data_IF_167327361876
#
_entry.id   IF_167327361876
#
_cell.length_a   1.000
_cell.length_b   1.000
_cell.length_c   1.000
_cell.angle_alpha   90.00
_cell.angle_beta   90.00
_cell.angle_gamma   90.00
#
_symmetry.space_group_name_H-M   'P 1'
#
loop_
_entity.id
_entity.type
_entity.pdbx_description
1 polymer ?
#
# COMPACT_ATOMS: atom_id res chain seq x y z
N UNK A 1 5.15 0.28 -6.62
CA UNK A 1 5.97 1.46 -7.58
C UNK A 1 6.95 1.92 -6.98
N UNK A 2 8.80 2.06 -7.60
CA UNK A 2 9.99 2.28 -7.19
C UNK A 2 9.92 1.05 -6.16
N UNK A 3 10.02 1.68 -4.64
CA UNK A 3 10.11 0.70 -3.45
C UNK A 3 8.86 0.53 -2.68
N UNK A 4 7.54 0.63 -3.30
CA UNK A 4 6.22 -0.22 -3.15
C UNK A 4 6.55 -1.44 -2.49
N UNK A 5 6.15 -2.13 -1.31
CA UNK A 5 5.32 -4.04 -1.47
C UNK A 5 4.10 -3.71 -2.31
N UNK A 6 3.60 -4.45 -3.16
CA UNK A 6 2.85 -5.50 -3.36
C UNK A 6 2.50 -6.23 -3.72
N UNK A 7 1.58 -7.19 -3.17
CA UNK A 7 0.98 -8.40 -3.19
C UNK A 7 -0.24 -8.80 -3.84
N UNK A 8 -1.01 -10.02 -3.98
CA UNK A 8 -1.97 -10.50 -4.34
C UNK A 8 -1.92 -11.91 -4.26
N UNK A 9 -3.44 -12.22 -3.83
CA UNK A 9 -3.77 -13.40 -3.84
C UNK A 9 -5.05 -13.78 -4.89
N UNK A 10 -5.70 -14.61 -4.93
CA UNK A 10 -6.76 -15.10 -5.74
C UNK A 10 -7.96 -14.54 -5.85
N UNK A 11 -7.87 -13.26 -4.83
CA UNK A 11 -9.36 -12.68 -4.15
C UNK A 11 -9.16 -11.11 -4.48
N UNK A 12 -8.05 -10.76 -3.95
CA UNK A 12 -7.76 -9.40 -4.01
C UNK A 12 -5.81 -8.74 -3.96
N UNK A 13 -5.67 -7.87 -4.56
CA UNK A 13 -4.56 -7.34 -4.22
C UNK A 13 -4.17 -5.94 -3.24
N UNK A 14 -3.02 -6.05 -3.27
CA UNK A 14 -2.91 -5.05 -1.72
C UNK A 14 -1.38 -4.25 -1.76
N UNK A 15 -1.42 -3.08 -1.20
CA UNK A 15 0.06 -2.26 -1.48
C UNK A 15 0.45 -1.69 -0.51
N UNK A 16 1.77 -1.41 0.24
CA UNK A 16 1.85 -0.89 1.18
C UNK A 16 3.08 0.32 0.33
N UNK A 17 2.79 1.23 0.54
CA UNK A 17 4.08 2.60 -0.31
C UNK A 17 5.31 2.42 0.94
N UNK A 18 6.39 2.87 0.03
CA UNK A 18 7.88 3.08 0.35
C UNK A 18 7.97 4.25 0.62
N UNK A 19 9.63 3.95 0.90
CA UNK A 19 10.26 5.22 0.90
C UNK A 19 10.06 6.29 0.42
N UNK A 20 10.20 6.18 -1.28
CA UNK A 20 10.69 6.79 -2.11
C UNK A 20 9.46 7.71 -2.15
N UNK A 21 7.97 7.11 -2.14
CA UNK A 21 6.77 7.81 -2.80
C UNK A 21 6.62 9.08 -1.66
N UNK A 22 6.55 8.22 -0.26
CA UNK A 22 6.68 8.88 0.96
C UNK A 22 7.71 10.67 0.75
N UNK A 23 8.75 10.31 0.18
CA UNK A 23 10.01 11.69 0.05
C UNK A 23 9.10 11.95 -1.56
N UNK A 24 8.88 12.13 -1.94
CA UNK A 24 7.51 12.75 -2.94
C UNK A 24 7.01 13.78 -2.99
N UNK A 25 6.77 13.45 -0.95
CA UNK A 25 5.63 14.55 -0.53
C UNK A 25 3.96 13.82 -0.51
N UNK A 26 4.01 12.21 -1.22
CA UNK A 26 3.05 12.33 -1.30
C UNK A 26 2.57 11.34 -0.16
N UNK A 27 1.76 11.79 0.91
CA UNK A 27 1.70 10.88 2.08
C UNK A 27 0.43 9.69 1.96
N UNK A 28 0.74 8.67 2.17
CA UNK A 28 0.12 7.55 2.27
C UNK A 28 0.26 6.49 3.10
N UNK A 29 0.39 6.48 4.34
CA UNK A 29 0.84 5.59 5.84
C UNK A 29 -0.34 4.34 5.58
N UNK A 30 -1.26 4.34 5.05
CA UNK A 30 -2.05 2.81 5.29
C UNK A 30 -1.91 1.82 4.18
N UNK A 31 -2.68 0.62 4.41
CA UNK A 31 -2.42 -0.44 3.37
C UNK A 31 -3.86 0.19 2.02
N UNK A 32 -3.12 0.18 0.82
CA UNK A 32 -3.95 0.25 -0.21
C UNK A 32 -4.56 -1.58 -0.36
N UNK A 33 -6.09 -0.62 -1.16
CA UNK A 33 -6.67 -2.10 -1.57
C UNK A 33 -7.27 -2.72 -3.36
N UNK A 34 -6.72 -3.32 -3.95
CA UNK A 34 -7.38 -3.42 -5.15
C UNK A 34 -8.42 -4.50 -5.73
N UNK A 35 -9.49 -3.97 -6.11
CA UNK A 35 -10.83 -4.92 -6.10
C UNK A 35 -9.80 -5.86 -7.10
N UNK A 36 -10.57 -7.46 -7.28
CA UNK A 36 -9.93 -8.12 -8.18
C UNK A 36 -11.28 -8.93 -8.54
N UNK A 37 -11.38 -9.36 -10.03
CA UNK A 37 -12.44 -10.53 -10.56
C UNK A 37 -12.02 -11.22 -11.25
N UNK A 38 -10.66 -11.87 -10.93
CA UNK A 38 -10.00 -12.77 -11.84
C UNK A 38 -8.90 -13.36 -11.04
N UNK A 39 -8.64 -14.88 -10.52
CA UNK A 39 -7.91 -15.30 -9.59
C UNK A 39 -6.26 -15.89 -9.85
N UNK A 40 -6.34 -14.84 -11.33
CA UNK A 40 -4.97 -14.94 -12.12
C UNK A 40 -4.65 -13.85 -11.51
N UNK A 41 -3.01 -13.82 -11.51
CA UNK A 41 -1.83 -12.82 -10.62
C UNK A 41 -1.65 -11.20 -11.94
N UNK A 42 -2.02 -10.54 -11.62
CA UNK A 42 -2.49 -9.28 -12.31
C UNK A 42 -1.87 -8.15 -11.90
N UNK A 43 -1.31 -7.74 -10.75
CA UNK A 43 -0.52 -6.48 -10.00
C UNK A 43 0.80 -6.33 -10.96
N UNK A 44 1.38 -7.45 -11.17
CA UNK A 44 2.59 -7.33 -11.75
C UNK A 44 2.63 -6.57 -13.05
N UNK A 45 1.32 -7.04 -14.43
CA UNK A 45 0.82 -6.52 -15.29
C UNK A 45 0.61 -5.87 -15.75
N UNK A 46 0.04 -4.67 -14.90
CA UNK A 46 -1.00 -3.71 -14.93
C UNK A 46 0.16 -2.57 -14.42
N UNK A 47 1.29 -3.02 -13.47
CA UNK A 47 2.26 -2.06 -13.30
C UNK A 47 2.77 -1.90 -14.70
N UNK A 48 3.29 -2.90 -14.92
CA UNK A 48 4.39 -2.95 -16.25
C UNK A 48 3.84 -2.33 -17.44
N UNK A 49 2.20 -2.73 -17.91
CA UNK A 49 1.50 -1.67 -19.08
C UNK A 49 1.40 -0.14 -18.03
N UNK A 50 1.27 0.21 -17.30
CA UNK A 50 1.41 1.97 -17.51
C UNK A 50 2.69 2.36 -17.01
N UNK A 51 3.54 1.79 -16.85
CA UNK A 51 4.93 1.91 -16.57
C UNK A 51 5.73 1.84 -18.44
N UNK A 52 4.65 0.96 -19.12
CA UNK A 52 5.58 1.12 -20.55
C UNK A 52 4.64 2.00 -21.39
N UNK A 53 3.55 2.63 -20.98
CA UNK A 53 2.88 3.19 -21.36
C UNK A 53 2.87 5.02 -20.92
N UNK A 54 3.26 5.12 -20.00
CA UNK A 54 3.20 6.51 -19.44
C UNK A 54 4.46 7.60 -20.08
N UNK A 55 5.53 7.41 -20.79
CA UNK A 55 6.56 7.89 -21.92
C UNK A 55 5.52 8.36 -23.30
N UNK A 56 4.56 7.16 -23.57
CA UNK A 56 3.80 7.35 -25.00
C UNK A 56 3.15 8.59 -24.27
N UNK A 57 2.01 8.54 -23.13
CA UNK A 57 1.51 9.36 -22.88
C UNK A 57 2.16 10.84 -22.57
N UNK A 58 2.79 11.22 -22.08
CA UNK A 58 4.06 12.10 -21.61
C UNK A 58 4.33 12.44 -23.49
N UNK A 59 4.79 11.80 -24.07
CA UNK A 59 4.42 12.47 -25.44
C UNK A 59 3.84 13.03 -26.02
N UNK A 60 2.48 12.36 -26.01
CA UNK A 60 1.30 12.96 -27.11
C UNK A 60 1.12 14.01 -25.83
N UNK A 61 0.89 14.23 -25.56
CA UNK A 61 0.66 15.61 -24.30
C UNK A 61 1.74 16.35 -24.80
N UNK A 62 3.04 16.52 -25.15
CA UNK A 62 3.85 17.31 -25.82
C UNK A 62 3.49 17.54 -26.99
N UNK A 63 3.31 16.83 -27.77
CA UNK A 63 2.90 17.29 -28.90
C UNK A 63 1.25 17.94 -29.22
N UNK A 64 0.77 18.09 -27.96
CA UNK A 64 -0.80 18.48 -28.11
C UNK A 64 -1.79 17.69 -28.40
N UNK A 65 -1.43 16.34 -28.48
CA UNK A 65 -2.20 15.34 -29.05
C UNK A 65 -3.28 14.89 -27.50
N UNK A 66 -3.59 16.29 -26.87
CA UNK A 66 -4.90 15.70 -25.53
C UNK A 66 -5.66 14.56 -25.76
N UNK A 67 -6.53 14.36 -26.48
CA UNK A 67 -7.49 13.58 -27.12
C UNK A 67 -6.85 12.03 -26.91
N UNK A 68 -5.80 11.75 -28.07
CA UNK A 68 -5.06 10.05 -27.42
C UNK A 68 -4.17 10.30 -26.40
N UNK A 69 -3.57 10.98 -25.96
CA UNK A 69 -3.17 10.69 -24.49
C UNK A 69 -4.06 10.16 -23.57
N UNK A 70 -5.64 10.96 -23.57
CA UNK A 70 -6.52 10.41 -22.59
C UNK A 70 -7.02 8.91 -23.20
N UNK A 71 -7.00 8.58 -23.99
CA UNK A 71 -7.84 7.52 -24.71
C UNK A 71 -6.62 6.45 -24.34
N UNK A 72 -5.29 7.08 -24.60
CA UNK A 72 -4.66 5.80 -24.07
C UNK A 72 -4.42 5.49 -22.63
N UNK A 73 -4.23 6.26 -21.63
CA UNK A 73 -4.14 6.42 -20.82
C UNK A 73 -5.73 5.43 -19.86
N UNK A 74 -6.92 6.04 -20.72
CA UNK A 74 -7.91 5.16 -20.19
C UNK A 74 -7.73 3.84 -20.37
N UNK A 75 -7.31 3.61 -21.81
CA UNK A 75 -6.87 2.38 -21.83
C UNK A 75 -5.78 0.98 -20.97
N UNK A 76 -4.75 2.00 -20.27
CA UNK A 76 -3.66 0.99 -20.05
C UNK A 76 -3.53 1.81 -17.74
N UNK A 77 -4.80 2.36 -17.64
CA UNK A 77 -4.61 2.56 -16.32
C UNK A 77 -5.35 1.69 -15.70
N UNK A 78 -4.43 1.22 -14.10
CA UNK A 78 -5.29 0.31 -13.70
C UNK A 78 -6.06 1.03 -12.51
N UNK A 79 -6.53 2.21 -12.87
CA UNK A 79 -7.80 2.72 -12.13
C UNK A 79 -9.26 2.89 -12.98
N UNK A 80 -8.86 2.13 -14.05
CA UNK A 80 -10.29 1.52 -14.65
C UNK A 80 -10.32 0.05 -14.18
N UNK A 81 -11.85 -0.77 -14.24
CA UNK A 81 -11.79 -2.36 -15.02
C UNK A 81 -11.67 -2.27 -16.13
N UNK A 82 -10.41 -3.00 -16.33
CA UNK A 82 -10.30 -3.67 -18.01
C UNK A 82 -11.26 -4.81 -17.87
N UNK A 83 -11.64 -5.78 -17.23
CA UNK A 83 -12.46 -7.45 -16.77
C UNK A 83 -11.32 -7.41 -16.25
N UNK A 84 -10.73 -7.35 -15.18
CA UNK A 84 -10.00 -8.02 -14.14
C UNK A 84 -10.04 -7.16 -12.77
N UNK A 85 -10.41 -6.05 -12.77
CA UNK A 85 -10.78 -4.95 -11.65
C UNK A 85 -10.05 -4.03 -11.71
N UNK A 86 -9.59 -3.15 -10.45
CA UNK A 86 -9.23 -1.86 -10.42
C UNK A 86 -8.36 -1.85 -8.94
N UNK A 87 -7.44 -0.54 -8.81
CA UNK A 87 -7.14 -0.01 -7.87
C UNK A 87 -8.59 1.46 -7.87
N UNK A 88 -9.19 1.21 -7.24
CA UNK A 88 -10.54 1.95 -6.88
C UNK A 88 -10.54 2.64 -5.15
N UNK A 89 -9.06 2.47 -4.31
CA UNK A 89 -8.84 2.71 -3.38
C UNK A 89 -8.12 3.75 -2.50
N UNK A 90 -8.76 5.18 -2.25
CA UNK A 90 -7.74 6.44 -1.85
C UNK A 90 -7.11 6.12 -0.52
N UNK A 91 -6.02 5.89 -0.30
CA UNK A 91 -5.59 5.76 0.69
C UNK A 91 -5.30 7.01 1.31
N UNK A 92 -4.40 8.23 1.12
CA UNK A 92 -4.33 9.54 1.65
C UNK A 92 -3.52 9.31 2.88
N UNK A 93 -3.63 10.51 3.23
CA UNK A 93 -3.21 10.58 4.53
C UNK A 93 -3.46 10.08 5.49
N UNK A 94 -3.81 8.50 5.29
CA UNK A 94 -4.63 7.82 6.61
C UNK A 94 -3.95 6.26 6.94
N UNK A 95 -4.88 5.86 7.63
CA UNK A 95 -4.89 4.10 7.94
C UNK A 95 -4.93 3.52 6.78
N UNK A 96 -5.54 3.83 5.56
CA UNK A 96 -5.95 3.03 4.75
C UNK A 96 -6.61 1.67 4.99
N UNK A 97 -6.69 0.71 4.34
CA UNK A 97 -7.63 -0.35 4.76
C UNK A 97 -7.05 -1.21 5.84
N UNK A 98 -7.09 -1.04 7.09
CA UNK A 98 -7.22 -1.83 8.23
C UNK A 98 -5.60 -1.38 8.96
N UNK A 99 -4.94 -0.82 8.51
CA UNK A 99 -3.71 -0.46 8.98
C UNK A 99 -3.70 -0.24 10.98
N UNK A 100 -2.50 -0.61 11.38
CA UNK A 100 -2.35 -0.47 12.82
C UNK A 100 -2.10 1.33 12.92
N UNK A 101 -2.34 1.54 14.17
CA UNK A 101 -1.28 3.26 14.83
C UNK A 101 -1.74 2.94 16.31
N UNK A 102 -0.47 3.83 16.72
CA UNK A 102 -0.05 4.12 18.17
C UNK A 102 -1.93 5.23 18.55
N UNK A 103 -2.15 5.29 19.33
CA UNK A 103 -3.16 6.27 19.75
C UNK A 103 -2.42 6.84 21.66
N UNK A 104 -1.99 8.62 20.89
CA UNK A 104 -1.02 9.15 21.92
C UNK A 104 -2.20 10.59 22.02
N UNK A 105 -2.90 10.68 23.43
CA UNK A 105 -3.55 11.57 23.34
C UNK A 105 -4.77 12.08 22.78
N UNK A 106 -5.35 10.61 22.66
CA UNK A 106 -6.07 10.36 21.77
C UNK A 106 -6.12 10.50 19.89
N UNK A 107 -5.34 11.14 19.93
CA UNK A 107 -5.01 11.29 18.76
C UNK A 107 -4.00 10.24 17.97
N UNK A 108 -4.38 9.66 16.67
CA UNK A 108 -3.68 9.15 16.24
C UNK A 108 -1.96 9.41 15.20
N UNK A 109 -1.12 8.42 15.90
CA UNK A 109 -0.03 8.82 15.34
C UNK A 109 0.11 7.44 14.69
N UNK A 110 0.36 8.57 13.17
CA UNK A 110 0.39 7.78 11.88
C UNK A 110 1.74 7.21 11.58
N UNK A 111 1.65 5.57 11.49
CA UNK A 111 3.04 5.18 10.88
C UNK A 111 4.03 5.89 9.54
N UNK A 112 5.00 6.19 9.21
CA UNK A 112 5.19 7.15 8.40
C UNK A 112 5.33 6.26 7.26
N UNK A 113 6.67 5.18 7.04
CA UNK A 113 6.67 3.95 5.87
C UNK A 113 7.83 2.89 6.75
N UNK A 114 7.70 1.57 6.18
CA UNK A 114 8.76 0.83 6.15
C UNK A 114 10.21 1.51 6.31
N UNK A 115 11.15 0.91 6.67
CA UNK A 115 12.67 1.74 6.30
C UNK A 115 13.31 0.56 5.99
N UNK A 116 12.69 -1.00 5.91
CA UNK A 116 13.28 -2.40 5.62
C UNK A 116 12.12 -3.18 5.74
N UNK A 117 12.74 -4.55 4.85
CA UNK A 117 11.57 -5.48 4.81
C UNK A 117 12.18 -7.03 4.49
N UNK A 118 11.62 -8.31 4.65
CA UNK A 118 12.22 -9.48 4.91
C UNK A 118 10.85 -10.41 4.13
N UNK A 119 10.91 -10.76 2.97
CA UNK A 119 10.35 -11.89 3.03
C UNK A 119 9.74 -13.32 3.39
N UNK A 120 9.20 -13.80 4.06
CA UNK A 120 9.18 -14.89 4.59
C UNK A 120 9.07 -15.91 3.51
N UNK A 121 7.97 -15.59 3.51
CA UNK A 121 7.09 -16.66 2.06
C UNK A 121 6.53 -16.14 0.69
N UNK A 122 6.81 -16.12 -0.32
CA UNK A 122 6.36 -16.08 -1.32
C UNK A 122 5.93 -16.74 -2.62
N UNK A 123 5.08 -17.95 -1.96
CA UNK A 123 3.95 -19.10 -2.69
C UNK A 123 2.98 -19.03 -3.12
N UNK A 124 2.54 -20.35 -4.06
CA UNK A 124 0.93 -20.35 -4.41
C UNK A 124 -0.39 -20.24 -3.45
N UNK A 125 0.29 -21.08 -2.29
CA UNK A 125 -0.73 -20.56 -0.85
C UNK A 125 -0.73 -19.71 0.21
N UNK A 126 0.66 -18.66 0.18
CA UNK A 126 0.53 -17.71 1.10
C UNK A 126 1.78 -16.74 0.88
N UNK A 127 1.78 -15.92 1.03
CA UNK A 127 2.87 -14.70 0.99
C UNK A 127 2.82 -14.17 2.27
N UNK A 128 4.33 -14.09 2.61
CA UNK A 128 4.48 -13.38 4.09
C UNK A 128 5.64 -12.61 4.04
N UNK A 129 5.52 -11.01 4.49
CA UNK A 129 6.45 -10.24 4.93
C UNK A 129 6.28 -9.63 6.13
N UNK A 130 7.59 -9.49 6.74
CA UNK A 130 7.84 -9.49 7.67
C UNK A 130 8.60 -7.37 7.72
N UNK A 131 8.01 -6.38 8.28
CA UNK A 131 8.23 -4.91 7.75
C UNK A 131 8.54 -4.85 9.47
N UNK A 132 10.24 -3.89 9.01
CA UNK A 132 10.49 -2.86 10.16
C UNK A 132 10.64 -1.23 9.95
N UNK A 133 9.91 -0.82 11.21
CA UNK A 133 9.47 1.02 10.70
C UNK A 133 10.75 1.83 11.13
N UNK A 134 11.08 3.12 10.80
CA UNK A 134 12.01 3.80 11.58
C UNK A 134 11.35 4.17 12.44
N UNK A 135 12.86 3.88 13.94
CA UNK A 135 12.82 4.41 14.86
C UNK A 135 11.77 5.71 14.82
N UNK A 136 11.16 6.28 15.73
CA UNK A 136 10.10 7.04 16.17
C UNK A 136 10.38 7.66 17.63
N UNK A 137 9.72 8.68 17.95
CA UNK A 137 9.83 9.13 19.47
C UNK A 137 8.85 9.52 19.76
N UNK A 138 7.87 9.38 20.96
CA UNK A 138 7.07 10.07 21.47
C UNK A 138 6.76 11.54 22.07
N UNK A 139 6.01 12.34 22.36
CA UNK A 139 6.39 12.97 22.98
C UNK A 139 6.36 13.78 24.30
N UNK A 140 7.13 12.31 25.34
CA UNK A 140 7.58 11.99 26.49
C UNK A 140 9.21 11.53 26.08
N UNK A 141 9.52 12.12 25.00
CA UNK A 141 10.78 11.37 24.97
C UNK A 141 11.43 9.74 24.71
N UNK A 142 10.17 8.78 24.74
CA UNK A 142 9.77 7.81 24.39
C UNK A 142 11.13 7.23 23.00
N UNK A 143 12.06 6.63 22.71
CA UNK A 143 12.12 5.78 21.69
C UNK A 143 11.35 4.47 21.35
N UNK A 144 10.72 4.23 20.14
CA UNK A 144 10.57 3.33 19.87
C UNK A 144 10.49 2.58 18.17
N UNK A 145 10.40 1.36 17.99
CA UNK A 145 10.60 0.62 16.77
C UNK A 145 9.09 -0.42 16.76
N UNK A 146 8.33 0.03 15.37
CA UNK A 146 7.31 -0.89 14.96
C UNK A 146 7.80 -2.03 14.19
N UNK A 147 7.53 -3.13 14.31
CA UNK A 147 7.51 -4.09 13.32
C UNK A 147 6.29 -4.39 12.74
N UNK A 148 5.96 -5.31 11.73
CA UNK A 148 4.76 -5.63 11.79
C UNK A 148 4.97 -7.27 10.59
N UNK A 149 4.37 -8.27 11.35
CA UNK A 149 4.33 -9.79 10.45
C UNK A 149 2.97 -9.91 9.76
N UNK A 150 3.02 -9.56 8.38
CA UNK A 150 2.25 -9.79 7.45
C UNK A 150 1.84 -10.45 6.64
N UNK A 151 0.82 -11.43 6.57
CA UNK A 151 0.48 -12.66 5.89
C UNK A 151 -0.92 -12.24 4.77
N UNK A 152 -1.04 -13.07 3.60
CA UNK A 152 -2.14 -13.18 2.47
C UNK A 152 -2.05 -14.85 1.97
N UNK A 153 -3.21 -15.14 2.32
CA UNK A 153 -3.45 -16.45 2.07
C UNK A 153 -4.47 -16.64 1.01
N UNK A 154 -3.96 -17.41 -0.17
CA UNK A 154 -4.98 -18.04 -1.28
C UNK A 154 -6.27 -18.62 -0.36
N UNK A 155 -7.63 -17.80 -1.15
CA UNK A 155 -8.84 -17.81 -0.90
C UNK A 155 -9.30 -16.91 0.21
N UNK A 156 -8.35 -16.29 0.82
CA UNK A 156 -8.74 -14.84 1.90
C UNK A 156 -9.17 -13.50 1.28
N UNK A 157 -9.99 -13.24 1.62
CA UNK A 157 -10.76 -11.75 1.81
C UNK A 157 -9.61 -11.02 2.81
N UNK A 158 -8.99 -11.16 3.62
CA UNK A 158 -8.42 -10.44 4.39
C UNK A 158 -6.85 -10.79 4.70
N UNK A 159 -5.99 -9.97 5.15
CA UNK A 159 -4.33 -10.12 5.42
C UNK A 159 -4.58 -10.12 6.85
N UNK A 160 -3.65 -11.15 7.58
CA UNK A 160 -3.65 -11.17 8.86
C UNK A 160 -2.38 -10.37 9.20
N UNK A 161 -2.36 -9.01 9.75
CA UNK A 161 -1.22 -8.54 10.36
C UNK A 161 -0.96 -8.87 12.25
N UNK A 162 0.05 -8.90 12.32
CA UNK A 162 0.52 -8.68 14.04
C UNK A 162 1.88 -7.47 13.64
N UNK A 163 1.60 -6.78 14.62
CA UNK A 163 2.10 -5.72 14.77
C UNK A 163 3.03 -5.50 16.47
N UNK A 164 3.83 -5.58 16.44
CA UNK A 164 5.08 -5.15 17.63
C UNK A 164 5.63 -3.91 17.90
N UNK A 165 6.09 -3.27 19.14
CA UNK A 165 6.34 -2.55 19.29
C UNK A 165 7.89 -2.53 20.19
N UNK A 166 8.90 -2.35 19.75
CA UNK A 166 10.12 -2.02 20.91
C UNK A 166 10.62 -1.09 21.24
N UNK A 167 10.79 -1.38 22.61
CA UNK A 167 11.13 0.09 23.66
C UNK A 167 10.55 0.87 24.16
N UNK A 168 8.97 0.95 23.83
CA UNK A 168 7.94 1.27 24.57
C UNK A 168 8.15 1.07 26.56
N UNK A 169 8.02 2.30 27.25
CA UNK A 169 8.00 1.87 28.38
C UNK A 169 6.96 2.03 29.23
N UNK A 170 5.59 1.92 28.49
CA UNK A 170 4.34 1.84 29.25
C UNK A 170 3.24 1.22 28.24
N UNK A 171 2.27 1.02 28.80
CA UNK A 171 0.99 0.38 27.97
C UNK A 171 0.69 1.79 26.94
N UNK A 172 0.43 1.47 26.21
CA UNK A 172 -0.15 2.81 25.03
C UNK A 172 -1.43 1.92 23.94
N UNK A 173 -2.16 3.04 23.85
CA UNK A 173 -3.92 2.17 23.35
C UNK A 173 -2.97 1.81 21.77
N UNK A 174 -3.62 0.87 21.13
CA UNK A 174 -3.56 0.96 19.94
C UNK A 174 -5.09 0.79 18.87
N UNK A 175 -4.93 1.26 17.51
CA UNK A 175 -6.46 1.39 17.11
C UNK A 175 -5.34 0.50 15.42
N UNK A 176 -6.74 0.42 14.92
CA UNK A 176 -6.58 0.03 13.35
C UNK A 176 -8.33 0.81 12.75
N UNK A 177 -7.53 1.48 11.30
CA UNK A 177 -8.57 2.13 10.89
C UNK A 177 -8.99 1.53 8.97
N UNK A 178 -10.07 1.69 8.95
CA UNK A 178 -10.62 1.86 7.39
C UNK A 178 -10.96 2.82 7.41
N UNK A 179 -10.73 3.97 6.18
CA UNK A 179 -10.94 4.71 5.72
C UNK A 179 -11.91 4.66 4.83
N UNK A 180 -13.24 5.72 4.89
CA UNK A 180 -14.65 5.47 4.31
C UNK A 180 -14.62 7.19 3.69
N UNK A 181 -14.90 6.77 2.21
CA UNK A 181 -14.88 8.10 1.32
C UNK A 181 -16.47 8.38 1.44
N UNK A 182 -17.18 9.67 1.15
CA UNK A 182 -18.58 9.83 1.34
C UNK A 182 -18.28 10.27 -0.57
#
# INVERSE_FOLDING_TARGET
RVDDIAWENDRGAYRLYGPALQKSGEQAFGNDVWAKNTPDLEVEKRYKTELENHPKIQKLLKEGKKEEALAMEEATTYHFDHGYGLDCYKVGPSLGCGTPALMIDSEIKYPYCYKDYNILDNGPLRFTVELTYNEETLPDGTRYEEHRLMSCDKGSNFNKLTVWYEGLKKDIDVCAGVVVHN
#
